data_IF_936599310904
#
_entry.id   IF_936599310904
#
_cell.length_a   1.000
_cell.length_b   1.000
_cell.length_c   1.000
_cell.angle_alpha   90.00
_cell.angle_beta   90.00
_cell.angle_gamma   90.00
#
_symmetry.space_group_name_H-M   'P 1'
#
loop_
_entity.id
_entity.type
_entity.pdbx_description
1 polymer ?
#
# COMPACT_ATOMS: atom_id res chain seq x y z
N UNK A 1 -1.49 -12.33 -8.97
CA UNK A 1 -0.56 -12.17 -10.09
C UNK A 1 -0.59 -10.66 -10.52
N UNK A 2 0.53 -10.14 -11.11
CA UNK A 2 0.96 -9.19 -11.72
C UNK A 2 0.03 -7.54 -11.76
N UNK A 3 -0.07 -6.68 -10.91
CA UNK A 3 -0.91 -5.70 -11.68
C UNK A 3 -0.60 -4.56 -12.19
N UNK A 4 -0.98 -3.80 -12.56
CA UNK A 4 -0.90 -2.27 -13.27
C UNK A 4 -0.57 -1.25 -11.49
N UNK A 5 0.23 -0.25 -11.96
CA UNK A 5 0.41 0.59 -10.62
C UNK A 5 -0.87 1.46 -10.57
N UNK A 6 -1.54 1.65 -11.57
CA UNK A 6 -3.35 2.37 -11.02
C UNK A 6 -4.13 1.09 -10.01
N UNK A 7 -3.90 0.04 -10.58
CA UNK A 7 -4.81 -1.05 -9.78
C UNK A 7 -4.01 -0.98 -8.62
N UNK A 8 -2.91 -1.40 -8.20
CA UNK A 8 -2.17 -1.38 -6.82
C UNK A 8 -2.35 -0.08 -6.10
N UNK A 9 -2.32 1.15 -6.63
CA UNK A 9 -3.19 2.64 -6.18
C UNK A 9 -4.71 2.53 -5.53
N UNK A 10 -5.60 1.77 -6.06
CA UNK A 10 -6.49 1.81 -6.08
C UNK A 10 -6.26 0.72 -4.58
N UNK A 11 -5.98 -0.17 -4.78
CA UNK A 11 -6.15 -1.74 -3.66
C UNK A 11 -4.79 -0.78 -2.36
N UNK A 12 -4.07 0.30 -2.59
CA UNK A 12 -3.76 0.84 -1.67
C UNK A 12 -4.93 2.27 -0.93
N UNK A 13 -5.52 2.28 -1.49
CA UNK A 13 -6.77 3.50 -0.97
C UNK A 13 -7.72 2.31 -0.29
N UNK A 14 -8.27 1.42 -1.07
CA UNK A 14 -9.11 0.64 -0.01
C UNK A 14 -8.71 -0.47 0.70
N UNK A 15 -7.09 -0.20 1.55
CA UNK A 15 -6.49 -1.22 2.35
C UNK A 15 -6.50 -2.93 1.84
N UNK A 16 -6.15 -2.91 0.84
CA UNK A 16 -6.24 -4.29 0.07
C UNK A 16 -4.81 -4.77 0.15
N UNK A 17 -4.24 -5.88 -0.21
CA UNK A 17 -3.05 -6.42 -0.45
C UNK A 17 -2.68 -6.15 -1.56
N UNK A 18 -0.94 -5.04 -2.10
CA UNK A 18 -0.76 -5.51 -3.57
C UNK A 18 0.80 -5.74 -3.27
N UNK A 19 1.15 -6.77 -4.05
CA UNK A 19 2.94 -6.79 -3.73
C UNK A 19 3.54 -6.64 -5.65
N UNK A 20 4.80 -6.32 -4.91
CA UNK A 20 5.61 -6.41 -6.95
C UNK A 20 5.81 -8.37 -7.16
N UNK A 21 6.12 -7.91 -8.32
CA UNK A 21 7.24 -9.30 -8.85
C UNK A 21 7.71 -9.17 -9.84
N UNK A 22 8.10 -10.45 -10.31
CA UNK A 22 9.91 -9.85 -11.03
C UNK A 22 9.15 -10.03 -12.44
N UNK A 23 9.74 -9.46 -13.08
CA UNK A 23 9.55 -9.32 -14.83
C UNK A 23 8.66 -7.82 -14.82
N UNK A 24 8.01 -7.22 -13.86
CA UNK A 24 7.25 -6.26 -14.32
C UNK A 24 8.23 -5.14 -14.57
N UNK A 25 7.76 -3.79 -15.51
CA UNK A 25 8.29 -2.69 -15.56
C UNK A 25 8.83 -1.93 -14.04
N UNK A 26 9.66 -2.57 -13.26
CA UNK A 26 9.64 -2.25 -11.52
C UNK A 26 10.17 0.06 -12.24
N UNK A 27 11.20 -0.09 -12.93
CA UNK A 27 11.26 1.52 -13.05
C UNK A 27 9.87 2.48 -13.30
N UNK A 28 9.32 1.70 -13.91
CA UNK A 28 7.61 2.24 -14.09
C UNK A 28 6.54 2.74 -13.28
N UNK A 29 6.81 1.49 -12.34
CA UNK A 29 5.65 1.32 -11.25
C UNK A 29 6.42 2.39 -10.18
N UNK A 30 7.89 2.46 -9.87
CA UNK A 30 8.36 3.09 -9.02
C UNK A 30 7.77 4.82 -9.49
N UNK A 31 8.23 5.28 -10.85
CA UNK A 31 7.70 6.24 -10.96
C UNK A 31 6.16 6.79 -10.93
N UNK A 32 5.17 5.84 -11.39
CA UNK A 32 3.75 5.75 -10.83
C UNK A 32 4.03 6.32 -9.61
N UNK A 33 4.39 4.93 -8.58
CA UNK A 33 3.82 5.49 -6.96
C UNK A 33 4.38 6.72 -6.57
N UNK A 34 5.73 7.26 -7.03
CA UNK A 34 6.36 8.51 -6.77
C UNK A 34 5.78 9.53 -7.00
N UNK A 35 4.31 9.65 -8.20
CA UNK A 35 3.36 10.34 -8.88
C UNK A 35 2.21 10.48 -7.93
N UNK A 36 1.92 9.12 -7.48
CA UNK A 36 0.63 8.86 -6.34
C UNK A 36 1.11 9.54 -5.05
N UNK A 37 2.18 9.45 -4.72
CA UNK A 37 2.84 9.51 -3.23
C UNK A 37 2.34 11.12 -3.24
N UNK A 38 3.20 12.52 -4.10
CA UNK A 38 2.57 13.20 -3.87
C UNK A 38 1.41 14.43 -3.84
N UNK A 39 0.31 12.93 -4.28
CA UNK A 39 -0.87 13.85 -3.93
C UNK A 39 -1.44 14.07 -2.78
N UNK A 40 -2.27 14.65 -2.83
CA UNK A 40 -2.66 14.88 -0.76
C UNK A 40 -3.59 14.01 -0.54
N UNK A 41 -3.85 13.12 -1.05
CA UNK A 41 -5.06 12.06 -0.77
C UNK A 41 -3.98 11.04 0.02
N UNK A 42 -2.98 10.89 -0.59
CA UNK A 42 -1.95 9.94 -0.37
C UNK A 42 -1.23 10.93 0.99
N UNK A 43 -0.83 12.11 0.92
CA UNK A 43 -0.01 12.87 1.84
C UNK A 43 -0.47 13.09 3.16
N UNK A 44 -2.23 12.60 3.33
CA UNK A 44 -3.01 13.09 4.68
C UNK A 44 -3.32 11.81 4.96
N UNK A 45 -3.11 10.81 4.27
CA UNK A 45 -3.09 9.02 4.36
C UNK A 45 -1.96 8.36 5.02
N UNK A 46 -1.44 8.12 6.25
CA UNK A 46 -0.72 7.56 6.71
C UNK A 46 -0.58 6.16 5.88
N UNK A 47 -1.27 5.51 5.96
CA UNK A 47 -1.36 3.71 5.60
C UNK A 47 -1.16 3.60 4.02
N UNK A 48 -2.06 4.40 3.41
CA UNK A 48 -1.53 4.39 2.40
C UNK A 48 -0.25 5.07 1.52
N UNK A 49 0.22 5.73 2.44
CA UNK A 49 1.55 6.22 1.76
C UNK A 49 2.32 5.29 2.50
N UNK A 50 2.36 4.42 3.71
CA UNK A 50 3.32 3.07 4.25
C UNK A 50 3.05 2.00 3.20
N UNK A 51 2.20 2.05 2.80
CA UNK A 51 1.63 0.83 1.68
C UNK A 51 2.32 1.04 0.15
N UNK A 52 2.60 2.14 -0.10
CA UNK A 52 2.97 2.24 -1.68
C UNK A 52 4.65 2.41 -0.92
N UNK A 53 5.20 3.06 -0.18
CA UNK A 53 6.23 2.82 0.46
C UNK A 53 7.11 1.69 0.49
N UNK A 54 6.42 0.50 0.96
CA UNK A 54 6.75 -0.57 1.26
C UNK A 54 6.93 -1.27 -0.25
N UNK A 55 5.66 -1.11 -1.05
CA UNK A 55 5.33 -1.36 -2.64
C UNK A 55 7.27 -1.43 -3.53
N UNK A 56 7.49 -0.04 -3.37
CA UNK A 56 8.53 0.48 -3.88
C UNK A 56 9.75 -0.32 -3.84
N UNK A 57 9.76 -0.63 -2.20
CA UNK A 57 11.10 -1.38 -1.71
C UNK A 57 11.23 -2.51 -2.06
N UNK A 58 9.75 -3.44 -2.66
CA UNK A 58 10.07 -4.65 -3.57
C UNK A 58 10.02 -4.47 -4.41
N UNK A 59 9.92 -3.19 -5.33
CA UNK A 59 10.46 -3.17 -6.75
C UNK A 59 11.46 -2.86 -6.69
N UNK A 60 12.12 -2.30 -5.70
CA UNK A 60 13.81 -1.82 -5.79
C UNK A 60 14.56 -3.50 -5.27
N UNK A 61 14.03 -4.39 -4.49
CA UNK A 61 14.32 -5.19 -4.40
C UNK A 61 14.57 -6.48 -5.02
N UNK A 62 13.09 -6.66 -6.23
CA UNK A 62 13.75 -6.89 -7.11
C UNK A 62 14.02 -6.91 -8.23
N UNK A 63 14.12 -5.48 -8.80
CA UNK A 63 15.23 -4.96 -9.79
C UNK A 63 16.75 -5.22 -8.97
N UNK A 64 17.10 -4.91 -8.24
CA UNK A 64 18.36 -5.51 -7.69
C UNK A 64 18.96 -6.90 -8.15
N UNK A 65 18.03 -7.76 -7.83
CA UNK A 65 17.82 -8.76 -7.46
C UNK A 65 18.11 -9.39 -9.41
N UNK A 66 17.31 -8.98 -10.21
CA UNK A 66 17.34 -9.28 -11.18
C UNK A 66 18.31 -8.46 -12.31
N UNK A 67 19.07 -7.49 -11.85
CA UNK A 67 20.27 -6.98 -11.97
C UNK A 67 21.89 -7.66 -11.83
N UNK A 68 21.54 -8.36 -10.95
CA UNK A 68 22.56 -8.91 -10.06
C UNK A 68 22.81 -10.74 -10.84
N UNK A 69 21.28 -10.47 -11.16
CA UNK A 69 21.44 -12.02 -11.88
C UNK A 69 22.25 -11.91 -13.28
N UNK A 70 21.41 -10.78 -13.88
CA UNK A 70 22.07 -10.34 -15.27
C UNK A 70 24.00 -10.20 -15.21
N UNK A 71 24.78 -9.59 -14.37
CA UNK A 71 26.05 -9.02 -14.07
C UNK A 71 26.49 -10.70 -13.53
N UNK A 72 26.07 -11.57 -12.57
CA UNK A 72 26.84 -12.84 -12.20
C UNK A 72 26.05 -13.92 -12.77
N UNK A 73 25.74 -13.95 -14.07
CA UNK A 73 24.73 -15.02 -14.93
C UNK A 73 25.64 -16.12 -15.15
N UNK A 74 26.96 -16.16 -15.38
CA UNK A 74 28.34 -17.04 -15.73
C UNK A 74 28.56 -17.74 -14.08
N UNK A 75 28.95 -16.59 -13.35
CA UNK A 75 29.19 -17.23 -11.89
C UNK A 75 27.75 -18.06 -11.42
N UNK A 76 26.47 -18.19 -11.57
CA UNK A 76 25.61 -18.45 -11.12
C UNK A 76 25.24 -19.78 -12.06
N UNK A 77 26.02 -19.62 -13.20
CA UNK A 77 25.93 -21.39 -14.03
C UNK A 77 26.99 -22.11 -13.60
N UNK A 78 28.06 -21.39 -13.43
CA UNK A 78 29.43 -22.53 -12.67
C UNK A 78 28.76 -22.68 -11.00
N UNK A 79 27.94 -21.84 -10.03
CA UNK A 79 28.18 -22.39 -8.54
C UNK A 79 27.04 -23.73 -8.86
N UNK A 80 25.49 -23.44 -10.03
CA UNK A 80 25.04 -24.63 -10.07
C UNK A 80 26.06 -25.96 -10.47
N UNK A 81 26.58 -26.17 -11.16
CA UNK A 81 27.45 -26.83 -11.82
C UNK A 81 28.31 -27.77 -10.70
N UNK A 82 29.12 -26.86 -10.21
CA UNK A 82 29.79 -26.72 -8.43
C UNK A 82 29.04 -27.50 -7.35
N UNK A 83 27.30 -26.92 -6.96
CA UNK A 83 27.01 -27.27 -6.31
C UNK A 83 26.77 -29.16 -6.13
N UNK A 84 26.41 -29.34 -7.07
CA UNK A 84 26.61 -31.09 -7.06
C UNK A 84 27.93 -31.99 -7.21
N UNK A 85 28.79 -31.28 -7.01
CA UNK A 85 30.62 -32.09 -6.77
C UNK A 85 31.04 -31.27 -5.22
N UNK A 86 30.08 -30.16 -4.62
CA UNK A 86 30.82 -29.64 -3.45
C UNK A 86 29.96 -30.34 -2.16
N UNK A 87 29.06 -31.53 -2.10
CA UNK A 87 28.51 -32.07 -1.57
C UNK A 87 29.45 -33.13 -0.83
N UNK A 88 30.77 -33.68 -1.13
CA UNK A 88 32.08 -34.36 -0.45
C UNK A 88 33.10 -32.76 -0.51
N UNK A 89 32.99 -32.18 -1.14
CA UNK A 89 34.57 -31.26 -1.12
C UNK A 89 34.64 -30.24 -0.51
N UNK A 90 35.34 -30.25 1.07
CA UNK A 90 35.15 -28.73 1.85
C UNK A 90 35.19 -27.32 1.08
N UNK A 91 36.65 -27.41 0.31
CA UNK A 91 36.91 -26.86 -0.32
C UNK A 91 36.46 -25.92 -1.42
N UNK A 92 35.35 -26.98 -2.10
CA UNK A 92 34.46 -26.87 -3.04
C UNK A 92 33.45 -25.75 -2.40
N UNK A 93 32.77 -26.30 -1.43
CA UNK A 93 31.56 -25.35 -0.49
C UNK A 93 32.22 -24.14 -0.14
N UNK A 94 33.71 -24.04 0.50
CA UNK A 94 34.21 -23.03 0.88
C UNK A 94 33.94 -22.11 -0.51
N UNK A 95 34.20 -22.16 -1.43
CA UNK A 95 34.25 -21.19 -3.02
C UNK A 95 32.85 -20.81 -3.40
N UNK A 96 31.68 -21.75 -3.36
CA UNK A 96 30.33 -21.41 -3.08
C UNK A 96 30.16 -20.81 -2.23
N UNK A 97 30.13 -21.01 -1.30
CA UNK A 97 30.04 -19.94 -0.74
C UNK A 97 30.81 -18.20 -0.12
N UNK A 98 31.98 -18.24 -0.82
CA UNK A 98 32.58 -17.00 -1.08
C UNK A 98 32.00 -16.06 -2.68
N UNK A 99 31.08 -17.22 -3.26
CA UNK A 99 30.60 -16.77 -4.49
C UNK A 99 29.09 -15.92 -4.13
N UNK A 100 28.58 -17.04 -3.24
CA UNK A 100 27.71 -16.22 -3.02
C UNK A 100 27.30 -15.13 -2.02
N UNK A 101 28.49 -15.13 -1.39
CA UNK A 101 28.56 -13.80 -0.32
C UNK A 101 28.72 -12.78 -1.41
N UNK A 102 29.87 -12.92 -2.14
CA UNK A 102 29.79 -11.85 -3.35
C UNK A 102 29.00 -10.80 -3.92
N UNK A 103 27.87 -11.76 -4.92
CA UNK A 103 26.72 -11.81 -5.18
C UNK A 103 26.01 -11.26 -3.66
N UNK A 104 26.02 -11.69 -2.95
CA UNK A 104 24.91 -10.86 -2.19
C UNK A 104 25.24 -10.04 -1.35
N UNK A 105 27.18 -9.54 -1.69
CA UNK A 105 27.17 -8.34 -1.04
C UNK A 105 26.85 -7.05 -2.27
N UNK A 106 27.04 -7.25 -3.91
CA UNK A 106 26.62 -6.54 -4.80
C UNK A 106 25.13 -5.80 -4.62
N UNK A 107 24.41 -7.04 -4.40
CA UNK A 107 22.84 -6.99 -4.59
C UNK A 107 22.07 -5.64 -3.14
N UNK A 108 23.20 -5.96 -2.34
CA UNK A 108 22.98 -5.18 -0.82
C UNK A 108 23.67 -3.38 -1.53
N UNK A 109 24.61 -3.59 -2.04
CA UNK A 109 25.45 -2.11 -2.96
C UNK A 109 24.09 -1.84 -3.89
N UNK A 110 23.66 -2.41 -4.98
CA UNK A 110 22.63 -2.24 -5.81
C UNK A 110 20.96 -1.79 -4.97
N UNK A 111 20.75 -2.34 -3.86
CA UNK A 111 19.27 -1.87 -3.07
C UNK A 111 19.42 -0.57 -2.48
N UNK A 112 20.93 -0.34 -2.42
CA UNK A 112 21.21 1.05 -1.54
C UNK A 112 21.53 2.28 -2.70
N UNK A 113 22.04 2.09 -3.48
CA UNK A 113 22.02 3.09 -4.43
C UNK A 113 20.79 3.41 -5.21
N UNK A 114 19.91 2.33 -5.20
CA UNK A 114 18.65 2.22 -5.77
C UNK A 114 17.62 3.34 -5.10
N UNK A 115 17.77 2.69 -3.88
CA UNK A 115 17.05 3.44 -3.11
C UNK A 115 17.17 4.87 -2.69
N UNK A 116 18.65 5.44 -3.22
CA UNK A 116 19.31 6.44 -2.61
C UNK A 116 18.57 7.29 -4.00
N UNK A 117 19.11 6.73 -4.82
CA UNK A 117 18.21 7.39 -6.30
C UNK A 117 16.53 7.93 -6.13
N UNK A 118 15.66 6.56 -5.59
CA UNK A 118 14.44 6.64 -5.34
C UNK A 118 14.63 8.00 -4.21
N UNK A 119 14.89 8.00 -2.79
CA UNK A 119 15.42 9.17 -2.44
C UNK A 119 14.64 10.89 -2.86
N UNK A 120 15.88 10.82 -3.90
CA UNK A 120 16.38 12.02 -4.64
C UNK A 120 15.60 12.06 -5.26
N UNK A 121 15.03 11.54 -6.07
CA UNK A 121 13.14 11.79 -6.54
C UNK A 121 12.13 12.26 -6.09
N UNK A 122 12.05 11.58 -5.21
CA UNK A 122 11.36 11.70 -3.93
C UNK A 122 10.78 13.12 -3.46
N UNK A 123 11.80 13.31 -3.11
CA UNK A 123 12.52 14.85 -2.79
C UNK A 123 12.65 15.78 -3.78
N UNK A 124 12.73 15.42 -5.03
CA UNK A 124 12.75 16.43 -6.49
C UNK A 124 11.35 16.44 -6.60
N UNK A 125 10.44 15.97 -6.47
CA UNK A 125 9.18 15.91 -6.78
C UNK A 125 8.14 16.25 -5.58
N UNK A 126 8.47 15.95 -4.78
CA UNK A 126 7.78 17.02 -3.28
C UNK A 126 8.14 18.44 -2.98
N UNK A 127 9.35 18.86 -3.38
CA UNK A 127 9.84 19.88 -3.71
C UNK A 127 9.24 20.91 -4.77
N UNK A 128 8.99 20.36 -6.23
CA UNK A 128 8.53 20.54 -7.17
C UNK A 128 6.73 21.40 -7.25
N UNK A 129 6.41 20.06 -6.41
CA UNK A 129 4.88 20.17 -5.65
C UNK A 129 4.67 21.24 -4.85
N UNK A 130 6.00 21.55 -4.05
CA UNK A 130 5.55 22.25 -2.94
C UNK A 130 5.69 24.07 -3.61
N UNK A 131 6.48 24.16 -4.69
CA UNK A 131 6.85 25.61 -5.23
C UNK A 131 6.21 25.86 -5.99
N UNK A 132 5.38 24.87 -6.68
CA UNK A 132 4.22 25.51 -7.73
C UNK A 132 2.84 25.59 -7.36
N UNK A 133 2.75 27.16 -7.20
CA UNK A 133 1.26 27.74 -6.69
C UNK A 133 -0.19 27.26 -7.32
N UNK A 134 0.20 26.80 -8.54
CA UNK A 134 -0.94 26.44 -9.43
C UNK A 134 -1.40 24.86 -8.92
N UNK A 135 -0.27 23.89 -8.90
CA UNK A 135 -0.43 22.29 -7.95
C UNK A 135 -1.36 22.93 -5.99
N UNK A 136 -0.69 23.53 -5.60
CA UNK A 136 -0.72 23.94 -4.63
C UNK A 136 -2.62 24.48 -4.39
N UNK A 137 -2.81 25.06 -5.58
CA UNK A 137 -4.60 25.59 -5.75
C UNK A 137 -4.93 24.47 -5.68
N UNK A 138 -4.96 23.74 -6.50
CA UNK A 138 -5.69 22.21 -7.00
C UNK A 138 -5.48 21.03 -5.85
N UNK A 139 -4.46 21.34 -4.99
CA UNK A 139 -4.52 20.86 -4.04
C UNK A 139 -5.57 20.80 -3.16
N UNK A 140 -5.70 22.61 -2.47
CA UNK A 140 -6.60 22.85 -1.76
C UNK A 140 -8.26 22.58 -2.24
N UNK A 141 -8.30 22.49 -3.66
CA UNK A 141 -9.56 22.53 -4.17
C UNK A 141 -9.80 21.27 -3.74
N UNK A 142 -9.07 20.20 -3.76
CA UNK A 142 -9.26 18.81 -3.62
C UNK A 142 -9.37 18.64 -2.37
N UNK A 143 -8.49 19.35 -1.30
CA UNK A 143 -8.55 18.94 -0.09
C UNK A 143 -10.37 19.10 0.73
N UNK A 144 -10.66 20.87 0.16
CA UNK A 144 -11.68 21.04 0.27
C UNK A 144 -13.14 20.27 0.15
N UNK A 145 -12.63 19.44 -1.01
CA UNK A 145 -13.94 18.73 -1.72
C UNK A 145 -13.89 17.40 -0.42
N UNK A 146 -12.41 16.66 -0.43
CA UNK A 146 -12.55 15.65 0.41
C UNK A 146 -12.89 15.89 2.03
N UNK A 147 -12.98 17.15 2.30
CA UNK A 147 -13.88 17.74 3.69
C UNK A 147 -15.58 17.54 3.62
N UNK A 148 -15.55 18.09 2.61
CA UNK A 148 -16.75 18.41 2.40
C UNK A 148 -18.44 16.90 2.13
N UNK A 149 -16.99 15.90 1.30
CA UNK A 149 -17.53 14.80 1.16
C UNK A 149 -17.61 13.79 2.87
N UNK A 150 -16.87 13.96 3.41
CA UNK A 150 -16.80 13.91 4.77
C UNK A 150 -17.45 14.02 5.71
N UNK A 151 -18.24 15.46 5.43
CA UNK A 151 -19.24 16.36 6.13
C UNK A 151 -20.11 16.09 5.88
N UNK A 152 -20.65 15.23 4.45
CA UNK A 152 -21.58 14.79 4.32
C UNK A 152 -22.16 13.54 4.89
N UNK A 153 -20.42 12.25 4.32
CA UNK A 153 -21.16 11.34 5.00
C UNK A 153 -21.27 11.42 6.68
N UNK A 154 -20.73 12.34 7.53
CA UNK A 154 -21.18 12.22 9.13
C UNK A 154 -22.63 13.18 9.34
N UNK A 155 -23.42 14.08 8.15
CA UNK A 155 -24.56 14.22 8.15
C UNK A 155 -25.45 13.40 8.21
N UNK A 156 -25.12 12.43 6.56
CA UNK A 156 -26.22 11.03 6.58
C UNK A 156 -26.51 9.94 7.45
N UNK A 157 -25.19 10.01 8.37
CA UNK A 157 -25.01 8.83 9.67
C UNK A 157 -25.88 9.80 10.27
N UNK A 158 -25.80 10.88 11.08
CA UNK A 158 -26.22 11.45 12.21
C UNK A 158 -27.84 11.45 11.85
N UNK A 159 -28.44 11.62 10.60
CA UNK A 159 -29.66 11.22 9.83
C UNK A 159 -30.63 9.89 9.66
N UNK A 160 -29.76 9.09 9.62
CA UNK A 160 -29.57 7.92 9.77
C UNK A 160 -29.84 7.52 11.33
N UNK A 161 -29.20 7.83 12.30
CA UNK A 161 -28.87 7.19 13.50
C UNK A 161 -30.50 8.05 14.36
N UNK A 162 -29.95 9.23 13.88
CA UNK A 162 -31.86 9.59 14.21
C UNK A 162 -32.79 9.03 13.95
N UNK A 163 -33.24 8.79 12.53
CA UNK A 163 -33.88 7.92 12.12
C UNK A 163 -34.11 6.47 12.58
N UNK A 164 -33.11 5.92 13.21
CA UNK A 164 -33.41 4.85 14.19
C UNK A 164 -34.10 4.81 15.22
N UNK A 165 -33.14 5.88 16.18
CA UNK A 165 -33.39 6.47 17.52
C UNK A 165 -35.21 6.54 17.36
N UNK A 166 -35.64 7.09 16.18
CA UNK A 166 -37.24 7.40 16.27
C UNK A 166 -37.89 6.25 16.25
N UNK A 167 -37.64 4.70 15.48
CA UNK A 167 -38.09 3.74 15.10
C UNK A 167 -37.77 3.19 16.45
N UNK A 168 -36.64 3.31 17.06
CA UNK A 168 -36.67 2.51 18.22
C UNK A 168 -38.03 3.00 19.52
N UNK A 169 -38.04 4.22 19.36
CA UNK A 169 -38.57 4.97 20.47
C UNK A 169 -41.11 4.64 19.96
N UNK A 170 -40.80 4.59 19.08
CA UNK A 170 -41.64 4.58 18.32
C UNK A 170 -42.53 2.90 18.41
N UNK A 171 -41.27 2.24 18.35
CA UNK A 171 -41.62 0.47 19.05
C UNK A 171 -41.95 0.40 20.52
N UNK A 172 -41.33 1.06 21.47
CA UNK A 172 -41.36 1.34 22.66
C UNK A 172 -43.03 1.60 23.34
N UNK A 173 -43.03 2.85 22.20
CA UNK A 173 -44.40 3.15 22.64
C UNK A 173 -45.53 2.72 22.14
N UNK A 174 -45.64 1.56 21.25
CA UNK A 174 -46.62 0.73 20.34
C UNK A 174 -46.84 -0.76 21.54
N UNK A 175 -45.78 -1.33 21.85
CA UNK A 175 -45.46 -2.01 23.05
C UNK A 175 -46.18 -1.97 24.72
N UNK A 176 -45.43 -0.48 24.90
CA UNK A 176 -46.65 -0.40 26.29
C UNK A 176 -48.15 -0.09 25.79
N UNK A 177 -48.22 0.76 24.70
CA UNK A 177 -49.71 0.76 24.54
C UNK A 177 -50.68 -0.89 24.07
N UNK A 178 -49.73 -1.65 23.82
CA UNK A 178 -49.97 -3.21 23.65
C UNK A 178 -50.07 -3.70 24.95
N UNK A 179 -49.35 -3.54 26.24
CA UNK A 179 -49.28 -4.01 27.55
C UNK A 179 -50.42 -3.52 28.49
N UNK A 180 -51.13 -2.35 28.12
CA UNK A 180 -52.10 -1.45 28.75
C UNK A 180 -53.44 -1.95 28.58
N UNK A 181 -53.67 -2.02 27.26
CA UNK A 181 -54.42 -2.68 26.72
C UNK A 181 -54.73 -4.20 27.26
N UNK A 182 -54.37 -4.76 27.06
CA UNK A 182 -53.70 -6.25 27.29
C UNK A 182 -54.33 -6.29 29.36
N UNK A 183 -54.04 -5.37 29.76
CA UNK A 183 -54.34 -5.08 31.03
C UNK A 183 -55.55 -5.18 31.29
N UNK A 184 -55.93 -4.27 30.89
CA UNK A 184 -57.43 -3.59 30.65
C UNK A 184 -58.54 -5.00 30.21
N UNK A 185 -58.33 -5.44 29.28
CA UNK A 185 -58.64 -6.76 28.65
C UNK A 185 -58.62 -7.32 30.00
N UNK A 186 -57.74 -7.48 30.41
CA UNK A 186 -57.85 -8.56 32.33
C UNK A 186 -59.03 -8.41 33.08
N UNK A 187 -59.10 -7.01 33.31
CA UNK A 187 -59.83 -5.84 34.20
C UNK A 187 -61.01 -6.03 33.60
N UNK A 188 -61.50 -6.62 32.58
CA UNK A 188 -63.19 -6.28 32.26
C UNK A 188 -63.81 -8.05 32.16
N UNK A 189 -62.99 -8.74 32.13
CA UNK A 189 -63.02 -10.81 32.12
C UNK A 189 -63.52 -10.74 33.53
#
# INVERSE_FOLDING_TARGET
>A
APMDPSMEHINALAGKPFQAFPGQDHQAHITAHLNFMSTNIVRNNPAVMAAIQKNILEHISIMAQEQVELEFREQILQMQQMQQQAAMDPMLQQRLQSMQNSIEARKSVLVAEMTEEFMKEEKKITSQFDSDPLLKLKSREVDLRAMENERKKDYDKAQIDIAKARLMQQGDIAEDKMEQNEDLAKLRA
#
